data_IF_640727404661
#
_entry.id   IF_640727404661
#
_cell.length_a   1.000
_cell.length_b   1.000
_cell.length_c   1.000
_cell.angle_alpha   90.00
_cell.angle_beta   90.00
_cell.angle_gamma   90.00
#
_symmetry.space_group_name_H-M   'P 1'
#
loop_
_entity.id
_entity.type
_entity.pdbx_description
1 polymer ?
#
# COMPACT_ATOMS: atom_id res chain seq x y z
N UNK A 1 -7.90 -26.08 18.65
CA UNK A 1 -8.95 -25.90 17.65
C UNK A 1 -9.07 -24.55 17.41
N UNK A 2 -7.95 -24.04 17.57
CA UNK A 2 -7.65 -22.57 17.28
C UNK A 2 -6.92 -22.10 16.22
N UNK A 3 -5.82 -23.16 15.95
CA UNK A 3 -5.31 -22.91 14.56
C UNK A 3 -5.78 -23.18 13.13
N UNK A 4 -6.93 -24.36 13.51
CA UNK A 4 -7.75 -24.07 11.93
C UNK A 4 -8.82 -23.17 11.85
N UNK A 5 -9.05 -22.12 12.40
CA UNK A 5 -9.57 -20.53 12.01
C UNK A 5 -8.65 -19.73 11.77
N UNK A 6 -7.52 -20.00 11.54
CA UNK A 6 -6.64 -18.98 10.88
C UNK A 6 -6.19 -19.57 9.61
N UNK A 7 -6.06 -20.69 9.17
CA UNK A 7 -5.89 -21.60 8.14
C UNK A 7 -7.12 -21.14 6.86
N UNK A 8 -8.45 -21.35 7.37
CA UNK A 8 -9.53 -21.18 6.62
C UNK A 8 -9.82 -19.52 6.06
N UNK A 9 -10.08 -18.85 6.66
CA UNK A 9 -10.05 -17.35 6.85
C UNK A 9 -8.94 -16.96 5.54
N UNK A 10 -7.40 -16.98 6.23
CA UNK A 10 -6.55 -16.18 5.51
C UNK A 10 -6.63 -17.07 3.89
N UNK A 11 -6.94 -18.12 3.28
CA UNK A 11 -7.07 -18.42 1.86
C UNK A 11 -8.49 -17.83 1.34
N UNK A 12 -9.24 -17.37 1.86
CA UNK A 12 -10.51 -16.81 1.11
C UNK A 12 -9.83 -15.36 0.38
N UNK A 13 -10.05 -14.43 2.03
CA UNK A 13 -9.04 -13.20 1.53
C UNK A 13 -8.16 -12.99 0.24
N UNK A 14 -6.64 -13.59 0.78
CA UNK A 14 -5.93 -13.58 -0.13
C UNK A 14 -6.04 -14.45 -1.57
N UNK A 15 -6.68 -15.08 -1.90
CA UNK A 15 -6.94 -15.57 -2.69
C UNK A 15 -8.25 -14.66 -3.68
N UNK A 16 -9.10 -13.80 -3.02
CA UNK A 16 -9.87 -13.09 -4.02
C UNK A 16 -9.04 -11.66 -4.02
N UNK A 17 -7.92 -11.08 -3.34
CA UNK A 17 -7.23 -10.24 -3.64
C UNK A 17 -6.26 -10.74 -4.77
N UNK A 18 -6.07 -12.16 -4.77
CA UNK A 18 -4.77 -12.42 -5.66
C UNK A 18 -5.30 -12.71 -7.35
N UNK A 19 -6.49 -13.52 -7.44
CA UNK A 19 -6.86 -13.87 -8.20
C UNK A 19 -7.54 -12.11 -8.93
N UNK A 20 -8.68 -11.54 -8.12
CA UNK A 20 -8.72 -9.94 -8.64
C UNK A 20 -8.22 -9.06 -8.08
N UNK A 21 -7.49 -9.20 -8.48
CA UNK A 21 -6.44 -7.55 -7.64
C UNK A 21 -7.17 -6.56 -8.04
N UNK A 22 -7.26 -5.67 -7.10
CA UNK A 22 -8.43 -4.23 -7.20
C UNK A 22 -7.15 -3.49 -7.48
N UNK A 23 -7.51 -1.98 -8.51
CA UNK A 23 -6.37 -0.90 -8.73
C UNK A 23 -5.19 -1.71 -9.00
N UNK A 24 -4.58 -2.72 -9.61
CA UNK A 24 -3.34 -2.83 -10.50
C UNK A 24 -3.50 -1.69 -11.55
N UNK A 25 -2.18 -1.23 -11.56
CA UNK A 25 -1.65 -0.07 -12.80
C UNK A 25 -0.47 0.67 -12.12
N UNK A 26 -0.38 1.69 -13.09
CA UNK A 26 0.44 2.87 -12.68
C UNK A 26 -0.11 4.18 -13.30
N UNK A 27 -0.09 5.03 -11.94
CA UNK A 27 -0.15 6.88 -12.13
C UNK A 27 0.72 7.49 -12.70
N UNK A 28 1.04 8.39 -13.57
CA UNK A 28 1.48 9.29 -14.27
C UNK A 28 2.58 10.43 -12.76
N UNK A 29 4.00 9.55 -13.01
CA UNK A 29 4.78 10.55 -11.81
C UNK A 29 4.91 11.48 -12.04
N UNK A 30 4.67 12.40 -13.70
CA UNK A 30 4.99 13.95 -13.76
C UNK A 30 4.45 14.58 -13.02
N UNK A 31 2.45 14.46 -12.78
CA UNK A 31 1.89 15.17 -11.49
C UNK A 31 2.14 15.42 -10.40
N UNK A 32 2.38 16.72 -9.70
CA UNK A 32 2.65 17.07 -9.14
C UNK A 32 1.77 16.39 -7.51
N UNK A 33 0.53 16.28 -7.94
CA UNK A 33 -0.47 15.44 -7.08
C UNK A 33 -0.33 13.60 -6.56
N UNK A 34 0.55 13.51 -7.67
CA UNK A 34 0.61 11.62 -8.09
C UNK A 34 2.10 11.46 -6.80
N UNK A 35 1.99 10.90 -5.91
CA UNK A 35 2.73 10.27 -4.74
C UNK A 35 3.10 8.64 -5.39
N UNK A 36 4.64 8.78 -5.79
CA UNK A 36 5.59 7.14 -5.54
C UNK A 36 6.45 6.69 -4.51
N UNK A 37 5.66 5.58 -4.22
CA UNK A 37 6.33 5.01 -2.96
C UNK A 37 6.95 3.74 -3.72
N UNK A 38 8.43 3.32 -3.56
CA UNK A 38 8.85 2.51 -4.07
C UNK A 38 10.06 1.35 -2.64
N UNK A 39 9.57 0.29 -2.39
CA UNK A 39 9.89 -0.42 -1.20
C UNK A 39 10.28 -2.30 -1.68
N UNK A 40 11.36 -2.56 -0.86
CA UNK A 40 11.38 -3.72 -1.04
C UNK A 40 12.70 -4.03 -1.76
N UNK A 41 13.72 -5.47 -1.53
CA UNK A 41 15.06 -5.18 -2.01
C UNK A 41 14.61 -6.70 -3.15
N UNK A 42 15.17 -6.70 -4.47
CA UNK A 42 15.40 -7.50 -5.29
C UNK A 42 16.06 -8.92 -4.43
N UNK A 43 16.67 -9.48 -3.29
CA UNK A 43 17.69 -10.25 -2.43
C UNK A 43 16.53 -10.38 -1.91
N UNK A 44 15.41 -9.92 -1.31
CA UNK A 44 14.29 -11.09 -0.76
C UNK A 44 13.40 -11.01 -1.79
N UNK A 45 13.38 -10.74 -2.72
CA UNK A 45 12.21 -11.44 -3.93
C UNK A 45 10.89 -10.40 -3.83
N UNK A 46 10.32 -9.60 -2.71
CA UNK A 46 9.41 -8.73 -3.08
C UNK A 46 9.81 -7.47 -2.87
N UNK A 47 9.38 -6.87 -3.99
CA UNK A 47 9.49 -5.20 -4.39
C UNK A 47 7.73 -4.45 -4.53
N UNK A 48 7.62 -3.23 -4.03
CA UNK A 48 6.32 -2.99 -3.99
C UNK A 48 6.30 -1.72 -4.54
N UNK A 49 5.90 -0.92 -5.53
CA UNK A 49 5.72 0.20 -5.86
C UNK A 49 4.17 0.55 -5.94
N UNK A 50 4.12 1.10 -5.03
CA UNK A 50 2.73 2.07 -4.68
C UNK A 50 2.54 3.67 -5.24
N UNK A 51 1.69 4.07 -5.59
CA UNK A 51 1.72 5.28 -6.38
C UNK A 51 0.00 6.00 -5.98
N UNK A 52 0.16 6.82 -5.59
CA UNK A 52 -1.08 7.26 -4.71
C UNK A 52 -1.54 9.15 -5.68
N UNK A 53 -2.86 9.25 -5.83
CA UNK A 53 -2.89 10.79 -6.60
C UNK A 53 -4.18 11.07 -5.09
N UNK A 54 -3.32 12.29 -4.53
CA UNK A 54 -4.25 13.48 -3.91
C UNK A 54 -4.78 14.26 -4.12
N UNK A 55 -5.74 14.42 -4.12
CA UNK A 55 -6.52 16.38 -4.21
C UNK A 55 -6.00 17.33 -3.44
N UNK A 56 -6.45 18.47 -4.40
CA UNK A 56 -5.80 19.46 -3.24
C UNK A 56 -6.15 19.57 -2.19
N UNK A 57 -7.39 18.95 -1.45
CA UNK A 57 -7.95 19.24 -0.12
C UNK A 57 -7.05 17.90 0.42
N UNK A 58 -6.04 17.57 0.11
CA UNK A 58 -5.38 16.34 0.51
C UNK A 58 -5.79 15.04 0.95
N UNK A 59 -6.79 14.85 0.40
CA UNK A 59 -7.03 13.27 0.83
C UNK A 59 -7.27 12.31 -0.80
N UNK A 60 -6.69 11.06 -0.83
CA UNK A 60 -6.53 10.50 -1.59
C UNK A 60 -7.70 9.81 -2.73
N UNK A 61 -7.53 10.26 -3.83
CA UNK A 61 -8.34 10.40 -4.71
C UNK A 61 -8.81 8.91 -5.31
N UNK A 62 -7.25 8.17 -5.83
CA UNK A 62 -7.04 7.21 -6.45
C UNK A 62 -5.66 6.41 -5.81
N UNK A 63 -5.26 5.58 -5.70
CA UNK A 63 -4.34 4.29 -5.36
C UNK A 63 -4.14 3.58 -6.45
N UNK A 64 -2.93 3.21 -6.61
CA UNK A 64 -2.61 2.16 -7.88
C UNK A 64 -1.51 1.47 -7.27
N UNK A 65 -1.13 -0.03 -7.82
CA UNK A 65 0.07 -0.19 -6.86
C UNK A 65 0.94 -1.43 -8.22
N UNK A 66 1.87 -1.81 -8.02
CA UNK A 66 2.29 -3.01 -9.18
C UNK A 66 3.57 -3.71 -7.50
N UNK A 67 3.36 -5.33 -7.51
CA UNK A 67 4.22 -5.27 -6.72
C UNK A 67 4.57 -6.91 -7.27
N UNK A 68 5.92 -6.91 -6.99
CA UNK A 68 6.53 -8.66 -7.75
C UNK A 68 6.94 -8.76 -5.72
N UNK A 69 6.24 -10.04 -5.77
CA UNK A 69 5.73 -11.05 -4.36
C UNK A 69 5.20 -12.15 -4.58
N UNK A 70 5.42 -13.16 -3.37
CA UNK A 70 4.57 -13.73 -2.91
C UNK A 70 2.98 -13.20 -2.91
N UNK A 71 1.48 -13.98 -3.28
CA UNK A 71 0.48 -14.05 -2.89
C UNK A 71 0.06 -13.13 -1.86
N UNK A 72 0.65 -13.33 -0.54
CA UNK A 72 0.28 -12.84 0.49
C UNK A 72 0.59 -11.07 0.48
N UNK A 73 1.69 -10.99 -0.64
CA UNK A 73 2.48 -9.48 -0.62
C UNK A 73 1.16 -8.94 -1.63
N UNK A 74 1.22 -9.41 -2.84
CA UNK A 74 -0.34 -8.80 -3.83
C UNK A 74 -1.48 -8.73 -2.71
N UNK A 75 -1.99 -9.59 -2.17
CA UNK A 75 -3.26 -9.42 -1.49
C UNK A 75 -2.78 -8.07 0.00
N UNK A 76 -1.96 -7.93 0.51
CA UNK A 76 -1.53 -6.75 1.17
C UNK A 76 -1.70 -5.64 0.80
N UNK A 77 -0.96 -6.03 -0.69
CA UNK A 77 -0.85 -4.20 -1.28
C UNK A 77 -2.23 -4.51 -1.74
N UNK A 78 -3.05 -5.10 -2.38
CA UNK A 78 -4.66 -4.40 -2.68
C UNK A 78 -5.00 -3.93 -1.66
N UNK A 79 -5.18 -4.72 -0.51
CA UNK A 79 -6.12 -4.34 0.90
C UNK A 79 -5.38 -2.96 0.78
N UNK A 80 -4.24 -2.38 0.75
CA UNK A 80 -3.55 -1.18 1.72
C UNK A 80 -4.30 -0.42 0.80
N UNK A 81 -4.22 -0.29 -0.95
CA UNK A 81 -5.21 0.30 -1.45
C UNK A 81 -6.50 0.67 -1.60
N UNK A 82 -7.31 -0.39 -1.14
CA UNK A 82 -8.56 0.21 -1.11
C UNK A 82 -8.31 0.82 0.57
N UNK A 83 -7.70 0.53 1.24
CA UNK A 83 -7.79 1.34 2.77
C UNK A 83 -7.55 2.78 2.79
N UNK A 84 -6.39 3.11 1.55
CA UNK A 84 -6.45 4.39 1.17
C UNK A 84 -6.96 5.12 0.80
N UNK A 85 -8.15 4.32 -0.20
CA UNK A 85 -8.58 5.90 -0.81
C UNK A 85 -10.04 6.07 0.06
N UNK A 86 -10.17 7.47 0.06
CA UNK A 86 -11.13 8.27 0.47
C UNK A 86 -10.51 8.73 2.05
N UNK A 87 -8.90 8.16 2.45
CA UNK A 87 -8.78 8.93 3.77
C UNK A 87 -7.81 10.29 3.23
N UNK A 88 -7.33 10.63 4.36
CA UNK A 88 -6.36 11.95 4.14
C UNK A 88 -5.08 11.54 3.75
N UNK A 89 -4.36 12.51 3.68
CA UNK A 89 -2.88 11.88 4.04
C UNK A 89 -2.18 11.58 5.49
N UNK A 90 -2.62 12.01 6.38
CA UNK A 90 -2.30 12.26 7.94
C UNK A 90 -2.94 10.66 8.31
N UNK A 91 -4.05 10.32 7.67
CA UNK A 91 -4.52 9.11 8.01
C UNK A 91 -4.24 8.20 7.51
N UNK A 92 -3.73 8.05 6.06
CA UNK A 92 -2.77 6.88 5.87
C UNK A 92 -1.90 6.41 6.31
N UNK A 93 -0.99 7.98 6.96
CA UNK A 93 0.18 7.17 7.88
C UNK A 93 -0.25 6.32 8.85
N UNK A 94 -1.43 6.57 9.43
CA UNK A 94 -1.58 5.89 10.86
C UNK A 94 -2.10 4.31 10.26
N UNK A 95 -2.08 3.74 9.38
CA UNK A 95 -2.58 2.60 8.74
C UNK A 95 -1.30 1.77 9.31
N UNK A 96 -1.37 0.86 10.81
CA UNK A 96 -0.63 0.08 10.97
C UNK A 96 -0.47 -1.83 10.08
N UNK A 97 0.63 -1.67 10.53
CA UNK A 97 0.66 -3.34 9.68
C UNK A 97 0.17 -4.41 10.41
N UNK A 98 -0.20 -4.23 11.80
CA UNK A 98 -1.10 -4.68 12.47
C UNK A 98 -2.45 -5.34 12.33
N UNK A 99 -2.75 -3.80 11.58
CA UNK A 99 -4.47 -3.64 11.12
C UNK A 99 -4.63 -4.76 9.77
N UNK A 100 -3.10 -4.56 8.97
CA UNK A 100 -3.51 -5.43 7.72
C UNK A 100 -2.99 -6.61 8.17
N UNK A 101 -2.44 -6.57 9.22
CA UNK A 101 -2.05 -8.56 9.73
C UNK A 101 -3.34 -9.16 9.49
N UNK A 102 -3.69 -8.07 10.59
CA UNK A 102 -5.24 -9.21 11.53
C UNK A 102 -6.30 -9.26 10.41
N UNK A 103 -6.59 -7.76 9.66
CA UNK A 103 -7.72 -8.27 8.13
C UNK A 103 -7.29 -9.17 7.55
N UNK A 104 -6.04 -9.71 7.35
CA UNK A 104 -5.86 -11.03 6.34
C UNK A 104 -5.81 -12.08 6.99
N UNK A 105 -5.64 -12.10 8.22
CA UNK A 105 -5.20 -12.81 9.58
C UNK A 105 -4.05 -13.77 9.11
N UNK A 106 -3.18 -13.24 8.92
CA UNK A 106 -1.20 -12.89 8.48
C UNK A 106 -0.77 -14.69 9.20
N UNK A 107 -0.34 -15.54 9.28
CA UNK A 107 0.53 -16.59 10.31
C UNK A 107 1.47 -15.31 10.72
N UNK A 108 2.79 -15.63 11.66
CA UNK A 108 3.69 -14.42 12.11
C UNK A 108 4.71 -14.52 11.17
N UNK A 109 4.87 -15.88 10.65
CA UNK A 109 6.24 -16.08 9.30
C UNK A 109 5.90 -15.30 8.29
N UNK A 110 4.34 -14.39 7.81
CA UNK A 110 4.50 -13.60 6.83
C UNK A 110 3.95 -12.19 7.47
N UNK A 111 4.32 -12.15 8.11
CA UNK A 111 4.18 -10.17 9.05
C UNK A 111 5.14 -9.56 8.55
N UNK A 112 6.14 -9.88 7.50
CA UNK A 112 7.08 -8.79 6.96
C UNK A 112 6.28 -8.61 5.34
N UNK A 113 5.41 -9.02 4.86
CA UNK A 113 4.10 -8.35 4.14
C UNK A 113 4.06 -6.87 4.12
N UNK A 114 2.93 -7.42 5.36
CA UNK A 114 2.31 -6.22 6.21
C UNK A 114 3.49 -5.04 6.54
N UNK A 115 5.10 -4.78 6.99
CA UNK A 115 5.51 -3.88 7.35
C UNK A 115 5.95 -3.44 5.70
N UNK A 116 5.98 -4.36 4.81
CA UNK A 116 6.23 -3.54 3.37
C UNK A 116 5.47 -3.13 3.02
N UNK A 117 4.55 -2.78 3.41
CA UNK A 117 2.48 -2.15 3.08
C UNK A 117 2.99 -0.93 3.73
N UNK A 118 3.28 -0.91 5.01
CA UNK A 118 3.30 0.00 5.80
C UNK A 118 4.38 0.79 5.41
N UNK A 119 5.65 0.63 5.19
CA UNK A 119 6.87 1.47 4.19
C UNK A 119 6.64 2.29 3.58
N UNK A 120 5.59 1.34 2.30
CA UNK A 120 5.50 1.59 0.79
C UNK A 120 4.60 2.89 1.14
N UNK A 121 3.42 3.02 2.26
CA UNK A 121 2.45 3.98 2.38
C UNK A 121 3.25 5.09 2.82
N UNK A 122 3.86 4.68 3.94
CA UNK A 122 5.06 6.15 4.22
C UNK A 122 5.66 6.47 3.21
N UNK A 123 6.15 6.24 2.67
CA UNK A 123 7.41 6.63 0.88
C UNK A 123 6.61 7.00 0.38
N UNK A 124 5.02 6.45 -0.34
CA UNK A 124 4.36 7.61 -0.87
C UNK A 124 4.01 9.22 -0.94
N UNK A 125 3.10 8.94 0.73
CA UNK A 125 2.95 10.31 1.23
C UNK A 125 4.15 11.06 1.35
N UNK A 126 5.30 10.71 2.15
CA UNK A 126 7.09 11.79 1.95
C UNK A 126 7.06 11.84 0.98
N UNK A 127 6.88 11.49 -0.33
CA UNK A 127 7.10 11.72 -1.81
C UNK A 127 6.09 13.14 -1.96
N UNK A 128 4.73 12.70 -2.00
CA UNK A 128 3.91 13.82 -2.10
C UNK A 128 4.12 14.84 -1.33
N UNK A 129 4.83 15.11 0.20
CA UNK A 129 5.66 15.93 0.82
C UNK A 129 6.26 16.63 0.33
N UNK A 130 7.38 16.46 -0.22
CA UNK A 130 8.09 16.44 -1.17
C UNK A 130 7.99 17.70 -2.19
N UNK A 131 7.17 16.82 -3.11
CA UNK A 131 6.39 17.25 -4.22
C UNK A 131 5.89 18.94 -4.09
N UNK A 132 4.77 18.43 -3.03
CA UNK A 132 3.97 19.74 -2.41
C UNK A 132 5.18 20.98 -1.70
N UNK A 133 6.39 20.70 -1.55
CA UNK A 133 7.33 21.57 -0.58
C UNK A 133 8.38 22.34 -2.16
N UNK A 134 8.52 21.62 -2.91
CA UNK A 134 8.79 21.85 -4.23
C UNK A 134 8.32 22.89 -4.86
N UNK A 135 6.99 22.50 -5.44
CA UNK A 135 6.22 23.86 -5.45
C UNK A 135 6.13 24.93 -5.32
N UNK A 136 5.96 24.71 -3.97
CA UNK A 136 5.67 26.10 -3.01
C UNK A 136 7.00 27.04 -3.07
N UNK A 137 8.21 26.11 -2.96
CA UNK A 137 9.64 26.64 -3.41
C UNK A 137 9.76 27.37 -4.52
N UNK A 138 9.28 27.02 -5.79
CA UNK A 138 9.20 27.35 -7.27
C UNK A 138 8.31 28.60 -7.63
N UNK A 139 7.60 28.89 -6.71
CA UNK A 139 6.34 29.55 -6.56
C UNK A 139 6.56 31.21 -5.56
N UNK A 140 7.58 30.98 -4.97
CA UNK A 140 8.31 32.12 -4.42
C UNK A 140 10.01 32.66 -5.00
#
# INVERSE_FOLDING_TARGET
MIMYFCRVNFIFQVHDHFNNPRNIGSLDKSKVNVGTGMVGAPACGDVMKLMIEVDDDGKIIDAKFKTFGCGSAIASSSLATEMMIGKSTSDAQKIKNTDIATELSLPPVKLHCSVLAEDAIKAAVRDIANKKQAAAEATA
#
